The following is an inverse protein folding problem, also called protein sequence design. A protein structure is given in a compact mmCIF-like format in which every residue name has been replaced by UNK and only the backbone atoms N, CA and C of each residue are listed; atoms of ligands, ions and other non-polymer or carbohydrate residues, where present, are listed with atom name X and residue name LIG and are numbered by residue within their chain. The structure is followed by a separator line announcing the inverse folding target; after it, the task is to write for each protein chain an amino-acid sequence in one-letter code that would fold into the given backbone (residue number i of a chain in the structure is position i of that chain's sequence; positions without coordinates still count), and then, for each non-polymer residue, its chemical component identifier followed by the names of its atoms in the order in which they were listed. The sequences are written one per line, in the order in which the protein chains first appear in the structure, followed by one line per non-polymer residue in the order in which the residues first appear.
data_IF_805551011294
#
_entry.id   IF_805551011294
#
_cell.length_a   1.000
_cell.length_b   1.000
_cell.length_c   1.000
_cell.angle_alpha   90.00
_cell.angle_beta   90.00
_cell.angle_gamma   90.00
#
_symmetry.space_group_name_H-M   'P 1'
#
loop_
_entity.id
_entity.type
_entity.pdbx_description
1 polymer ?
#
# COMPACT_ATOMS: atom_id res chain seq x y z
N UNK A 1 -6.67 -1.64 -17.73
CA UNK A 1 -7.74 -2.65 -17.59
C UNK A 1 -8.64 -2.84 -18.53
N UNK A 2 -9.01 -1.40 -19.00
CA UNK A 2 -10.06 -1.42 -20.15
C UNK A 2 -9.93 -2.06 -21.01
N UNK A 3 -8.70 -2.67 -21.96
CA UNK A 3 -8.74 -3.58 -23.33
C UNK A 3 -8.94 -4.99 -22.91
N UNK A 4 -8.40 -5.22 -21.34
CA UNK A 4 -8.59 -6.48 -20.58
C UNK A 4 -10.18 -7.45 -20.92
N UNK A 5 -10.94 -5.83 -20.39
CA UNK A 5 -12.40 -5.99 -20.11
C UNK A 5 -13.13 -6.36 -21.66
N UNK A 6 -12.97 -5.21 -22.40
CA UNK A 6 -13.74 -5.57 -23.68
C UNK A 6 -13.22 -6.75 -24.13
N UNK A 7 -11.45 -7.19 -24.34
CA UNK A 7 -11.16 -8.57 -24.97
C UNK A 7 -11.98 -9.60 -23.98
N UNK A 8 -12.07 -9.67 -23.20
CA UNK A 8 -12.20 -10.97 -22.48
C UNK A 8 -14.02 -10.96 -22.71
N UNK A 9 -14.91 -9.87 -22.69
CA UNK A 9 -16.44 -9.55 -22.70
C UNK A 9 -16.65 -10.21 -24.43
N UNK A 10 -16.01 -9.83 -25.13
CA UNK A 10 -15.74 -10.29 -26.62
C UNK A 10 -15.36 -12.02 -26.48
N UNK A 11 -14.37 -12.20 -25.72
CA UNK A 11 -14.01 -13.64 -25.90
C UNK A 11 -15.29 -14.71 -25.10
N UNK A 12 -15.85 -14.20 -24.44
CA UNK A 12 -16.79 -14.70 -23.40
C UNK A 12 -18.44 -14.84 -24.30
N UNK A 13 -18.39 -14.04 -25.19
CA UNK A 13 -19.92 -13.98 -26.28
C UNK A 13 -19.56 -14.73 -27.24
N UNK A 14 -17.51 -15.01 -27.53
CA UNK A 14 -18.02 -16.23 -28.70
C UNK A 14 -17.80 -17.32 -28.19
N UNK A 15 -17.97 -17.19 -26.98
CA UNK A 15 -17.63 -18.83 -26.31
C UNK A 15 -18.95 -19.30 -25.41
N UNK A 16 -19.95 -18.53 -25.43
CA UNK A 16 -21.47 -18.88 -24.64
C UNK A 16 -21.72 -19.73 -24.23
N UNK A 17 -21.19 -20.93 -25.18
CA UNK A 17 -21.76 -22.40 -24.88
C UNK A 17 -20.60 -23.11 -24.08
N UNK A 18 -20.03 -22.47 -23.93
CA UNK A 18 -18.97 -23.11 -22.89
C UNK A 18 -18.73 -22.45 -21.65
N UNK A 19 -19.51 -22.98 -20.50
CA UNK A 19 -19.71 -22.15 -19.31
C UNK A 19 -18.19 -22.25 -18.35
N UNK A 20 -17.25 -23.03 -18.20
CA UNK A 20 -16.57 -22.92 -17.97
C UNK A 20 -14.97 -21.96 -18.31
N UNK A 21 -15.33 -21.44 -19.82
CA UNK A 21 -14.54 -20.36 -20.63
C UNK A 21 -15.33 -19.20 -20.10
N UNK A 22 -16.49 -19.12 -20.38
CA UNK A 22 -17.47 -17.74 -19.80
C UNK A 22 -17.06 -17.47 -18.11
N UNK A 23 -17.06 -18.37 -17.49
CA UNK A 23 -16.86 -18.18 -15.58
C UNK A 23 -15.04 -17.61 -15.88
N UNK A 24 -14.13 -18.33 -16.41
CA UNK A 24 -12.67 -17.53 -16.44
C UNK A 24 -13.03 -16.14 -16.96
N UNK A 25 -13.35 -15.57 -18.14
CA UNK A 25 -13.69 -14.51 -18.80
C UNK A 25 -14.54 -13.42 -17.80
N UNK A 26 -15.66 -13.77 -17.04
CA UNK A 26 -16.47 -13.20 -15.94
C UNK A 26 -15.33 -12.83 -14.57
N UNK A 27 -14.40 -13.94 -14.18
CA UNK A 27 -13.55 -13.39 -13.16
C UNK A 27 -12.33 -12.68 -13.78
N UNK A 28 -11.69 -12.58 -15.02
CA UNK A 28 -10.61 -11.43 -15.36
C UNK A 28 -11.37 -10.57 -15.43
N UNK A 29 -12.91 -10.24 -16.17
CA UNK A 29 -13.27 -9.30 -15.99
C UNK A 29 -13.65 -8.08 -14.83
N UNK A 30 -13.97 -9.07 -13.85
CA UNK A 30 -13.87 -8.40 -12.58
C UNK A 30 -13.03 -8.02 -11.76
N UNK A 31 -11.60 -8.83 -11.97
CA UNK A 31 -10.94 -8.55 -12.04
C UNK A 31 -9.88 -6.89 -12.34
N UNK A 32 -9.87 -6.88 -13.38
CA UNK A 32 -9.46 -5.98 -14.41
C UNK A 32 -10.59 -4.56 -14.19
N UNK A 33 -12.06 -4.65 -13.74
CA UNK A 33 -12.89 -3.78 -13.35
C UNK A 33 -12.32 -3.07 -11.88
N UNK A 34 -11.97 -4.11 -10.70
CA UNK A 34 -11.62 -3.64 -9.87
C UNK A 34 -10.27 -2.74 -9.58
N UNK A 35 -9.17 -3.44 -10.81
CA UNK A 35 -8.20 -2.71 -11.12
C UNK A 35 -8.44 -1.30 -11.58
N UNK A 36 -9.41 -1.13 -12.41
CA UNK A 36 -9.96 0.19 -12.76
C UNK A 36 -10.44 1.02 -12.13
N UNK A 37 -11.19 0.92 -11.10
CA UNK A 37 -11.84 1.42 -9.92
C UNK A 37 -10.69 2.17 -8.65
N UNK A 38 -9.35 1.10 -8.28
CA UNK A 38 -8.87 1.40 -8.06
C UNK A 38 -8.05 2.28 -8.38
N UNK A 39 -7.71 2.14 -9.73
CA UNK A 39 -6.87 3.82 -11.12
C UNK A 39 -7.56 4.53 -10.71
N UNK A 40 -8.63 4.99 -10.65
CA UNK A 40 -9.62 6.01 -11.05
C UNK A 40 -9.47 6.55 -9.95
N UNK A 41 -9.39 5.96 -8.29
CA UNK A 41 -9.91 6.73 -7.07
C UNK A 41 -7.88 7.11 -6.46
N UNK A 42 -7.28 6.50 -6.77
CA UNK A 42 -5.76 7.36 -7.25
C UNK A 42 -5.74 8.14 -7.61
N UNK A 43 -5.96 8.57 -8.80
CA UNK A 43 -6.24 9.52 -9.51
C UNK A 43 -7.14 10.93 -9.08
N UNK A 44 -8.17 10.84 -8.51
CA UNK A 44 -9.13 11.49 -7.36
C UNK A 44 -8.04 11.71 -6.28
N UNK A 45 -7.87 10.69 -5.74
CA UNK A 45 -7.00 11.39 -4.46
C UNK A 45 -6.05 12.30 -4.35
N UNK A 46 -5.20 12.01 -5.44
CA UNK A 46 -4.28 12.64 -6.26
C UNK A 46 -4.55 14.16 -6.38
N UNK A 47 -5.58 14.68 -7.03
CA UNK A 47 -6.61 15.36 -7.66
C UNK A 47 -6.55 16.56 -6.48
N UNK A 48 -7.81 15.53 -5.41
CA UNK A 48 -8.57 16.54 -4.17
C UNK A 48 -6.68 16.85 -3.40
N UNK A 49 -5.82 15.86 -3.21
CA UNK A 49 -4.59 16.28 -2.55
C UNK A 49 -3.71 17.93 -3.19
N UNK A 50 -3.72 17.42 -4.52
CA UNK A 50 -3.19 18.78 -5.09
C UNK A 50 -3.93 20.18 -4.95
N UNK A 51 -5.54 20.25 -5.06
CA UNK A 51 -6.00 21.35 -4.89
C UNK A 51 -6.15 21.85 -3.69
N UNK A 52 -5.33 20.81 -2.27
CA UNK A 52 -5.90 21.49 -0.93
C UNK A 52 -7.15 21.11 -0.45
N UNK A 53 -7.72 20.33 -1.51
CA UNK A 53 -9.58 20.67 -0.92
C UNK A 53 -9.47 18.93 0.32
N UNK A 54 -8.06 18.27 0.75
CA UNK A 54 -8.54 17.08 1.91
C UNK A 54 -8.52 17.74 2.98
N UNK A 55 -9.27 17.81 4.07
CA UNK A 55 -9.84 17.98 5.00
C UNK A 55 -9.41 16.25 5.96
N UNK A 56 -8.79 16.19 6.97
CA UNK A 56 -8.50 15.15 7.38
C UNK A 56 -9.97 15.05 8.44
N UNK A 57 -10.24 13.14 8.40
CA UNK A 57 -11.34 12.74 9.08
C UNK A 57 -11.19 12.38 10.39
N UNK A 58 -10.88 12.87 11.41
CA UNK A 58 -10.61 12.57 12.52
C UNK A 58 -11.54 12.22 14.24
N UNK A 59 -11.24 10.72 14.02
CA UNK A 59 -11.83 10.08 15.12
C UNK A 59 -11.52 9.26 16.00
N UNK A 60 -11.92 9.00 16.97
CA UNK A 60 -11.34 7.91 17.92
C UNK A 60 -11.46 6.57 17.37
N UNK A 61 -10.05 6.04 17.16
CA UNK A 61 -9.97 4.44 17.16
C UNK A 61 -8.63 3.63 17.33
N UNK A 62 -9.05 2.52 17.66
CA UNK A 62 -7.77 1.47 18.25
C UNK A 62 -7.04 1.22 17.32
N UNK A 63 -5.63 1.50 17.91
CA UNK A 63 -4.33 0.84 17.05
C UNK A 63 -4.07 -0.37 16.80
N UNK A 64 -4.55 -1.30 18.04
CA UNK A 64 -4.27 -2.93 17.35
C UNK A 64 -5.47 -3.30 16.82
N UNK A 65 -7.04 -2.57 16.64
CA UNK A 65 -7.26 -3.25 15.79
C UNK A 65 -7.28 -2.37 14.43
N UNK A 66 -6.66 -1.87 14.16
CA UNK A 66 -5.99 -1.18 13.02
C UNK A 66 -5.03 -1.86 12.36
N UNK A 67 -4.26 -2.31 13.17
CA UNK A 67 -3.53 -3.61 12.43
C UNK A 67 -3.71 -4.97 12.60
N UNK A 68 -4.52 -5.19 13.01
CA UNK A 68 -5.48 -6.57 12.76
C UNK A 68 -5.86 -6.36 11.42
N UNK A 69 -6.98 -5.30 11.15
CA UNK A 69 -7.52 -4.58 9.71
C UNK A 69 -6.38 -4.98 8.68
N UNK A 70 -5.24 -4.00 8.58
CA UNK A 70 -4.19 -4.18 7.88
C UNK A 70 -3.76 -5.64 7.68
N UNK A 71 -3.34 -6.90 8.51
CA UNK A 71 -3.35 -7.53 8.50
C UNK A 71 -4.08 -8.04 7.61
N UNK A 72 -5.57 -8.30 7.70
CA UNK A 72 -6.72 -9.14 6.96
C UNK A 72 -6.61 -8.57 5.51
N UNK A 73 -6.72 -7.44 5.17
CA UNK A 73 -6.96 -6.93 4.17
C UNK A 73 -5.83 -7.54 3.32
N UNK A 74 -4.47 -7.91 3.88
CA UNK A 74 -3.10 -8.07 2.60
C UNK A 74 -2.97 -9.65 3.15
N UNK A 75 -3.83 -9.99 3.80
CA UNK A 75 -3.60 -11.65 3.96
C UNK A 75 -3.83 -12.76 2.94
N UNK A 76 -4.87 -12.26 2.09
CA UNK A 76 -4.69 -13.24 0.33
C UNK A 76 -3.71 -13.19 -0.45
N UNK A 77 -2.81 -11.72 -0.26
CA UNK A 77 -1.54 -11.80 -1.03
C UNK A 77 -0.49 -12.26 -0.72
N UNK A 78 -0.09 -11.87 0.79
CA UNK A 78 0.91 -13.11 1.52
C UNK A 78 0.45 -14.07 1.21
N UNK A 79 -0.30 -14.97 1.27
CA UNK A 79 -0.30 -16.38 1.43
C UNK A 79 -0.52 -16.41 -0.02
N UNK A 80 -1.04 -16.09 -1.74
CA UNK A 80 -0.92 -16.14 -2.59
C UNK A 80 0.44 -16.28 -3.26
N UNK A 81 1.59 -15.59 -2.03
CA UNK A 81 3.26 -15.24 -2.95
C UNK A 81 3.89 -15.88 -1.87
N UNK A 82 2.98 -16.84 -0.78
CA UNK A 82 4.01 -17.37 0.49
C UNK A 82 4.99 -16.63 1.00
N UNK A 83 4.74 -15.45 1.20
CA UNK A 83 5.30 -14.61 2.05
C UNK A 83 5.38 -15.16 3.53
N UNK A 84 6.18 -14.81 4.58
CA UNK A 84 5.93 -14.81 5.61
C UNK A 84 5.99 -13.55 6.06
N UNK A 85 5.05 -13.15 7.31
CA UNK A 85 4.99 -11.65 7.52
C UNK A 85 4.76 -11.64 9.04
N UNK A 86 6.11 -11.48 9.95
CA UNK A 86 5.89 -10.79 11.40
C UNK A 86 5.41 -9.42 11.42
N UNK A 87 4.51 -9.52 13.00
CA UNK A 87 4.07 -8.58 13.18
C UNK A 87 4.38 -8.32 14.30
N UNK A 88 4.97 -7.21 14.72
CA UNK A 88 5.52 -6.41 16.89
C UNK A 88 4.64 -5.32 17.26
N UNK A 89 4.14 -5.52 18.06
CA UNK A 89 3.64 -4.28 18.32
C UNK A 89 4.59 -3.89 19.74
N UNK A 90 5.02 -2.71 19.52
CA UNK A 90 6.10 -2.78 20.51
C UNK A 90 5.93 -1.66 21.62
N UNK A 91 5.89 -1.37 22.93
CA UNK A 91 5.54 -0.27 23.70
C UNK A 91 4.63 0.86 23.41
N UNK A 92 3.00 0.00 22.78
CA UNK A 92 2.04 1.07 23.10
C UNK A 92 1.60 0.89 24.44
N UNK A 93 1.79 1.82 25.07
CA UNK A 93 0.98 2.62 26.49
C UNK A 93 -0.14 3.21 26.20
N UNK A 94 -0.71 3.81 24.94
CA UNK A 94 -2.23 4.39 24.69
C UNK A 94 -2.31 3.40 23.26
N UNK A 95 -3.14 2.74 23.13
CA UNK A 95 -3.81 1.98 22.22
C UNK A 95 -5.11 2.83 21.42
N UNK A 96 -5.79 3.17 22.12
CA UNK A 96 -7.29 4.44 22.10
C UNK A 96 -6.78 5.53 21.69
N UNK A 97 -6.53 5.80 20.64
CA UNK A 97 -6.05 7.46 19.75
C UNK A 97 -7.02 8.17 18.87
N UNK A 98 -7.16 8.86 18.80
CA UNK A 98 -7.87 9.99 17.94
C UNK A 98 -7.04 10.76 16.32
N UNK A 99 -7.62 10.37 15.43
CA UNK A 99 -7.02 10.77 14.34
C UNK A 99 -7.45 9.95 13.17
N UNK A 100 -6.93 10.41 12.22
CA UNK A 100 -7.54 9.79 10.69
C UNK A 100 -7.39 8.19 10.23
N UNK A 101 -7.93 7.61 11.01
CA UNK A 101 -7.73 5.90 10.61
C UNK A 101 -7.69 5.23 9.70
N UNK A 102 -8.75 6.12 8.55
CA UNK A 102 -8.65 5.53 7.30
C UNK A 102 -7.30 6.33 6.38
N UNK A 103 -6.69 7.07 6.86
CA UNK A 103 -5.61 8.07 6.00
C UNK A 103 -4.26 7.07 6.10
N UNK A 104 -3.93 6.93 8.14
CA UNK A 104 -2.79 5.81 8.14
C UNK A 104 -3.01 4.52 7.27
N UNK A 105 -4.39 3.99 7.51
CA UNK A 105 -4.80 2.44 6.74
C UNK A 105 -4.38 2.71 5.53
N UNK A 106 -4.76 3.61 5.02
CA UNK A 106 -4.08 4.17 3.52
C UNK A 106 -2.75 3.87 2.97
N UNK A 107 -1.81 4.50 4.03
CA UNK A 107 -0.39 4.78 3.87
C UNK A 107 0.06 3.39 3.95
N UNK A 108 -0.68 3.02 5.14
CA UNK A 108 0.19 1.11 5.46
C UNK A 108 -0.43 0.48 4.56
N UNK A 109 -1.32 0.52 3.76
CA UNK A 109 -1.53 -0.07 2.77
C UNK A 109 -1.17 -0.27 1.35
N UNK A 110 -0.68 1.28 1.41
CA UNK A 110 0.23 0.96 0.11
C UNK A 110 1.85 0.68 0.46
N UNK A 111 2.38 1.15 1.52
CA UNK A 111 3.63 0.42 1.84
C UNK A 111 3.95 -1.14 1.93
N UNK A 112 2.94 -1.67 2.23
CA UNK A 112 2.62 -3.43 2.96
C UNK A 112 2.24 -3.90 1.31
N UNK A 113 1.67 -3.21 0.70
CA UNK A 113 1.46 -3.86 -0.93
C UNK A 113 2.58 -3.68 -1.95
N UNK A 114 3.46 -2.36 -1.68
CA UNK A 114 4.85 -2.41 -2.24
C UNK A 114 5.60 -3.70 -2.02
N UNK A 115 6.03 -4.06 -0.47
CA UNK A 115 6.89 -4.60 -0.28
C UNK A 115 5.74 -6.49 -0.73
N UNK A 116 5.15 -6.69 -0.65
CA UNK A 116 4.23 -7.43 -0.61
C UNK A 116 5.29 -7.98 -2.47
N UNK A 117 4.49 -7.19 -3.35
CA UNK A 117 4.85 -7.22 -4.73
C UNK A 117 6.44 -7.20 -5.30
N UNK A 118 7.28 -6.03 -4.26
CA UNK A 118 8.49 -6.45 -4.37
C UNK A 118 9.08 -7.54 -3.91
N UNK A 119 8.95 -8.18 -2.92
CA UNK A 119 9.76 -9.60 -2.68
C UNK A 119 9.44 -10.67 -3.11
N UNK A 120 10.26 -11.61 -3.51
CA UNK A 120 10.26 -12.58 -4.27
C UNK A 120 9.26 -13.93 -3.67
N UNK A 121 8.68 -14.51 -4.31
CA UNK A 121 7.89 -15.57 -3.74
C UNK A 121 8.77 -16.03 -2.38
N UNK A 122 8.20 -16.35 -1.81
CA UNK A 122 8.61 -16.94 -0.16
C UNK A 122 9.57 -16.36 0.90
N UNK A 123 9.47 -15.02 0.48
CA UNK A 123 9.72 -14.44 0.85
C UNK A 123 9.73 -13.16 2.49
N UNK A 124 10.46 -12.83 3.36
CA UNK A 124 9.87 -12.49 4.40
C UNK A 124 9.65 -10.60 4.38
N UNK A 125 8.65 -10.51 5.28
CA UNK A 125 7.96 -9.01 5.63
C UNK A 125 8.17 -8.83 6.99
N UNK A 126 8.38 -7.78 7.65
CA UNK A 126 8.00 -7.18 8.23
C UNK A 126 7.76 -6.32 9.42
N UNK A 127 6.20 -6.07 9.75
CA UNK A 127 5.80 -5.43 10.15
C UNK A 127 5.59 -4.95 11.76
N UNK A 128 6.01 -3.70 12.12
CA UNK A 128 5.99 -3.39 13.45
C UNK A 128 5.72 -1.50 13.64
N UNK A 129 4.71 -1.31 15.05
CA UNK A 129 4.15 -0.37 15.47
C UNK A 129 5.00 -0.05 16.76
N UNK A 130 5.49 0.80 17.41
CA UNK A 130 6.29 1.46 18.52
C UNK A 130 5.82 3.14 18.89
N UNK A 131 5.14 3.27 20.14
CA UNK A 131 4.83 4.25 20.37
C UNK A 131 6.39 5.02 20.63
N UNK A 132 6.45 6.48 20.62
CA UNK A 132 7.19 7.11 20.43
C UNK A 132 7.12 8.38 21.87
N UNK A 133 8.17 8.33 22.70
CA UNK A 133 8.14 9.93 23.51
C UNK A 133 7.98 10.52 23.05
N UNK A 134 7.05 11.68 22.87
CA UNK A 134 6.67 13.13 22.92
C UNK A 134 6.92 14.04 24.01
N UNK A 135 7.18 15.29 23.54
CA UNK A 135 7.19 16.54 24.87
C UNK A 135 6.38 17.01 24.94
N UNK A 136 4.92 17.03 23.81
CA UNK A 136 3.53 18.05 23.34
C UNK A 136 2.98 17.08 24.24
N UNK A 137 2.40 17.62 25.38
CA UNK A 137 0.87 16.84 26.29
C UNK A 137 -0.44 16.81 25.32
N UNK A 138 -0.99 15.27 25.51
CA UNK A 138 -1.86 15.18 24.60
C UNK A 138 -1.75 14.74 23.64
N UNK A 139 -0.28 14.50 22.85
CA UNK A 139 -0.04 13.97 21.73
C UNK A 139 0.34 12.74 21.23
N UNK A 140 0.05 11.93 20.70
CA UNK A 140 0.84 10.64 20.37
C UNK A 140 1.84 10.84 18.83
N UNK A 141 3.00 10.31 19.79
CA UNK A 141 4.01 9.72 18.54
C UNK A 141 4.35 8.59 18.49
N UNK A 142 3.60 7.98 16.83
CA UNK A 142 3.85 6.30 16.57
C UNK A 142 4.44 6.30 15.57
N UNK A 143 5.25 5.38 15.41
CA UNK A 143 6.47 4.83 14.12
C UNK A 143 5.60 3.43 13.66
N UNK A 144 5.40 3.64 12.66
CA UNK A 144 5.15 2.29 11.62
C UNK A 144 6.23 1.78 10.65
N UNK A 145 6.77 1.01 11.15
CA UNK A 145 7.95 0.33 10.21
C UNK A 145 7.19 -1.14 9.69
N UNK A 146 7.75 -1.11 8.09
CA UNK A 146 7.68 -1.98 6.98
C UNK A 146 9.08 -2.13 6.58
N UNK A 147 9.54 -3.59 7.13
CA UNK A 147 10.53 -4.00 6.40
C UNK A 147 10.46 -5.55 5.43
N UNK A 148 10.79 -4.80 4.35
CA UNK A 148 10.68 -6.66 3.39
C UNK A 148 12.57 -6.91 3.17
N UNK A 149 12.75 -8.08 2.55
CA UNK A 149 13.88 -8.83 2.26
C UNK A 149 13.53 -8.57 0.56
N UNK A 150 13.24 -7.71 0.00
CA UNK A 150 13.26 -8.09 -1.54
C UNK A 150 13.95 -7.27 -2.43
N UNK A 151 13.90 -6.78 -3.71
CA UNK A 151 14.72 -6.56 -4.67
C UNK A 151 15.25 -5.31 -4.29
N UNK A 152 14.98 -4.45 -3.24
CA UNK A 152 15.27 -2.95 -3.00
C UNK A 152 15.56 -2.22 -4.20
N UNK A 153 15.88 -0.91 -3.91
CA UNK A 153 16.10 0.22 -4.79
C UNK A 153 17.25 0.81 -4.77
N UNK A 154 17.76 1.08 -5.88
CA UNK A 154 18.93 2.26 -6.21
C UNK A 154 18.88 3.18 -5.44
N UNK A 155 19.80 4.24 -5.49
CA UNK A 155 20.27 5.32 -4.36
C UNK A 155 19.50 6.43 -5.19
N UNK A 156 19.47 6.00 -6.60
CA UNK A 156 18.55 7.37 -7.83
C UNK A 156 17.13 7.33 -7.92
N UNK A 157 16.61 5.76 -7.66
CA UNK A 157 14.85 5.57 -7.57
C UNK A 157 15.01 6.13 -5.83
N UNK A 158 15.38 5.66 -4.95
CA UNK A 158 15.15 6.43 -3.77
C UNK A 158 14.30 7.96 -3.98
N UNK A 159 15.42 8.94 -4.66
CA UNK A 159 15.49 10.34 -4.49
C UNK A 159 14.37 10.85 -5.34
N UNK A 160 13.42 10.13 -6.02
CA UNK A 160 12.44 10.21 -6.99
C UNK A 160 10.90 9.24 -6.93
N UNK A 161 11.22 8.37 -5.47
CA UNK A 161 9.98 7.15 -5.53
C UNK A 161 8.87 8.09 -4.94
N UNK A 162 8.45 9.29 -4.19
CA UNK A 162 7.64 9.54 -3.94
C UNK A 162 6.92 10.58 -5.15
N UNK A 163 7.54 11.09 -6.35
CA UNK A 163 7.13 11.29 -7.80
C UNK A 163 5.94 10.99 -7.90
N UNK A 164 4.79 11.72 -8.17
CA UNK A 164 3.60 10.89 -9.30
C UNK A 164 4.40 10.22 -10.60
N UNK A 165 3.49 9.18 -10.73
CA UNK A 165 4.23 8.02 -11.65
C UNK A 165 5.32 7.68 -11.83
N UNK A 166 5.87 7.75 -11.12
CA UNK A 166 7.52 7.27 -11.02
C UNK A 166 7.65 5.80 -10.43
N UNK A 167 8.24 5.04 -11.33
CA UNK A 167 8.21 3.19 -11.70
C UNK A 167 9.49 3.18 -11.69
N UNK A 168 10.25 1.88 -10.94
CA UNK A 168 11.49 1.56 -11.35
C UNK A 168 11.51 0.84 -12.48
N UNK A 169 12.53 1.62 -13.66
CA UNK A 169 12.92 0.95 -14.83
C UNK A 169 13.60 -0.16 -14.62
N UNK A 170 13.43 -1.10 -14.24
CA UNK A 170 14.06 -2.53 -14.17
C UNK A 170 13.61 -3.61 -14.78
N UNK A 171 14.32 -4.54 -15.71
CA UNK A 171 13.50 -5.73 -16.22
C UNK A 171 12.83 -6.87 -14.95
N UNK A 172 13.37 -6.59 -13.71
CA UNK A 172 12.66 -7.04 -12.91
C UNK A 172 11.51 -7.24 -12.42
N UNK A 173 11.04 -5.05 -12.65
CA UNK A 173 10.02 -4.63 -12.33
C UNK A 173 9.17 -4.81 -13.55
N UNK A 174 9.26 -4.68 -15.04
CA UNK A 174 8.53 -4.73 -15.81
C UNK A 174 7.32 -5.10 -16.16
N UNK A 175 7.70 -6.75 -14.97
CA UNK A 175 5.84 -7.51 -15.00
C UNK A 175 5.35 -6.99 -13.94
N UNK A 176 5.17 -6.01 -13.16
CA UNK A 176 4.78 -5.81 -11.89
C UNK A 176 3.98 -4.54 -11.99
N UNK A 177 2.27 -4.58 -12.22
CA UNK A 177 1.74 -3.98 -12.31
C UNK A 177 1.43 -2.52 -11.64
N UNK A 178 1.02 -1.54 -11.36
CA UNK A 178 1.23 -0.15 -10.93
C UNK A 178 1.16 1.09 -11.45
N UNK A 179 0.40 2.28 -10.71
CA UNK A 179 0.12 3.26 -10.97
C UNK A 179 1.64 4.26 -10.59
N UNK A 180 2.13 3.98 -10.10
CA UNK A 180 3.49 4.81 -9.46
C UNK A 180 2.67 6.01 -8.18
N UNK A 181 1.60 5.72 -8.32
CA UNK A 181 0.88 7.16 -7.54
C UNK A 181 1.07 6.74 -6.29
N UNK A 182 1.09 5.30 -5.25
CA UNK A 182 0.45 5.14 -3.99
C UNK A 182 1.57 5.75 -3.06
N UNK A 183 2.65 5.79 -3.74
CA UNK A 183 3.74 6.16 -2.47
C UNK A 183 3.74 7.60 -2.41
N UNK A 184 3.27 8.44 -3.79
CA UNK A 184 2.91 10.15 -3.37
C UNK A 184 1.99 10.86 -2.83
N UNK A 185 0.71 9.30 -2.94
CA UNK A 185 -0.48 9.37 -1.85
C UNK A 185 0.00 9.47 -0.59
N UNK A 186 1.16 8.52 -0.15
CA UNK A 186 0.84 7.72 1.20
C UNK A 186 1.99 9.21 1.37
N UNK A 187 3.04 9.42 0.74
CA UNK A 187 3.43 10.84 1.38
C UNK A 187 2.92 12.01 1.46
N UNK A 188 1.68 12.48 0.71
CA UNK A 188 0.71 13.51 1.08
C UNK A 188 0.26 13.29 1.95
N UNK A 189 -0.66 12.47 2.54
CA UNK A 189 -1.51 11.92 3.60
C UNK A 189 -0.38 12.26 4.81
N UNK A 190 0.94 11.71 4.77
CA UNK A 190 1.52 11.94 6.05
C UNK A 190 1.95 12.91 6.57
N UNK A 191 1.95 14.01 5.22
CA UNK A 191 2.27 15.13 5.47
C UNK A 191 0.87 15.99 6.03
N UNK A 192 -0.11 15.77 5.63
CA UNK A 192 -1.18 16.52 5.92
C UNK A 192 -1.56 15.92 7.67
N UNK A 193 -0.98 14.56 7.59
CA UNK A 193 -1.05 14.54 9.42
C UNK A 193 -0.05 15.31 10.10
N UNK A 194 0.93 16.13 9.76
CA UNK A 194 1.75 16.68 10.29
C UNK A 194 3.20 14.90 10.21
N UNK A 195 3.04 14.06 9.81
CA UNK A 195 4.45 13.23 10.06
C UNK A 195 5.39 13.29 9.23
N UNK A 196 5.63 12.25 9.05
CA UNK A 196 7.02 11.88 8.01
C UNK A 196 7.35 10.66 7.55
N UNK A 197 7.51 10.15 6.44
CA UNK A 197 8.09 9.56 5.68
C UNK A 197 9.44 8.87 5.35
N UNK A 198 10.00 8.16 5.70
CA UNK A 198 11.77 7.57 5.88
C UNK A 198 11.69 6.50 4.41
N UNK A 199 12.87 6.31 3.87
CA UNK A 199 13.11 4.76 3.09
C UNK A 199 14.50 4.61 3.42
N UNK A 200 15.10 3.33 3.90
CA UNK A 200 15.91 2.73 3.94
C UNK A 200 16.00 1.44 3.15
N UNK A 201 17.00 1.69 1.52
CA UNK A 201 17.31 0.60 0.82
C UNK A 201 18.42 0.31 0.25
N UNK A 202 18.50 -0.95 -0.19
CA UNK A 202 19.79 -1.33 -1.04
C UNK A 202 19.10 -2.63 -2.01
N UNK A 203 20.17 -2.54 -3.09
CA UNK A 203 19.57 -3.31 -3.88
C UNK A 203 19.85 -4.69 -4.26
N UNK A 204 19.46 -5.39 -3.66
CA UNK A 204 19.02 -6.72 -3.34
C UNK A 204 19.32 -7.42 -1.93
N UNK A 205 19.25 -6.47 -1.37
CA UNK A 205 18.44 -6.24 0.11
C UNK A 205 17.33 -6.11 0.83
N UNK A 206 16.49 -5.50 0.01
CA UNK A 206 15.33 -5.12 0.29
C UNK A 206 14.97 -3.56 0.80
N UNK A 207 14.09 -3.54 1.23
CA UNK A 207 13.46 -1.85 2.00
C UNK A 207 13.44 -1.87 3.09
N UNK A 208 13.41 -0.84 3.48
CA UNK A 208 12.99 -0.41 4.98
C UNK A 208 12.22 1.20 5.10
N UNK A 209 10.93 1.17 5.04
CA UNK A 209 9.94 2.01 5.25
C UNK A 209 9.58 2.41 6.62
N UNK A 210 9.67 3.52 7.05
CA UNK A 210 9.44 4.20 8.61
C UNK A 210 8.30 5.74 8.19
N UNK A 211 7.48 4.96 8.83
CA UNK A 211 5.84 6.48 8.73
C UNK A 211 6.20 7.12 10.24
N UNK A 212 6.31 7.97 10.61
CA UNK A 212 6.24 8.54 12.08
C UNK A 212 4.57 9.66 12.06
N UNK A 213 4.27 9.41 12.70
CA UNK A 213 2.66 10.04 12.91
C UNK A 213 2.73 10.86 14.35
N UNK A 214 1.79 11.81 14.25
CA UNK A 214 1.57 12.34 15.90
C UNK A 214 0.12 12.98 15.78
#
# INVERSE_FOLDING_TARGET
PMNAIVGMTAIAGANINNPERVADCLGKITQSSHHLLGLINEVLDMSRIESGKVVLNEEAFNLAELVDDLIGINKGNIAAHGHSLDVHLHKLEHEDVYGDSLRIQQVITNILSNAIKYTPDGGHIVFSIAEQPTHSPGVGCYQFTVKDNGIGMTPEFQKILFEPFTRADDKRTTKIQGTGLGMAIAQNAVNMMNGTIDVESELGKGSKFTVTIF
#
